data_IF_458471139503
#
_entry.id   IF_458471139503
#
_cell.length_a   1.000
_cell.length_b   1.000
_cell.length_c   1.000
_cell.angle_alpha   90.00
_cell.angle_beta   90.00
_cell.angle_gamma   90.00
#
_symmetry.space_group_name_H-M   'P 1'
#
loop_
_entity.id
_entity.type
_entity.pdbx_description
1 polymer ?
#
# COMPACT_ATOMS: atom_id res chain seq x y z
N UNK A 1 14.32 0.95 -0.96
CA UNK A 1 13.39 0.41 -1.80
C UNK A 1 12.16 1.20 -2.17
N UNK A 2 11.45 1.88 -3.39
CA UNK A 2 10.80 2.19 -3.70
C UNK A 2 10.22 1.28 -4.81
N UNK A 3 9.17 1.04 -4.73
CA UNK A 3 8.20 0.08 -5.64
C UNK A 3 7.09 0.83 -5.61
N UNK A 4 7.41 1.36 -7.53
CA UNK A 4 6.61 2.20 -8.08
C UNK A 4 5.00 1.39 -8.31
N UNK A 5 4.89 -0.18 -8.44
CA UNK A 5 3.45 -0.75 -8.76
C UNK A 5 2.87 -1.07 -7.69
N UNK A 6 3.60 -0.88 -6.78
CA UNK A 6 2.58 -1.25 -5.11
C UNK A 6 2.24 0.09 -4.85
N UNK A 7 3.13 1.40 -5.03
CA UNK A 7 2.47 2.44 -4.74
C UNK A 7 1.51 3.06 -5.38
N UNK A 8 1.14 2.73 -7.05
CA UNK A 8 0.22 3.21 -7.54
C UNK A 8 -0.83 2.21 -7.49
N UNK A 9 -0.65 0.75 -6.87
CA UNK A 9 -1.96 -0.14 -6.25
C UNK A 9 -2.91 0.43 -5.14
N UNK A 10 -1.50 1.14 -4.06
CA UNK A 10 -2.49 1.54 -3.16
C UNK A 10 -2.79 3.57 -3.16
N UNK A 11 -2.33 3.95 -4.03
CA UNK A 11 -2.78 5.36 -4.24
C UNK A 11 -4.51 4.69 -5.10
N UNK A 12 -5.05 3.76 -5.86
CA UNK A 12 -5.86 3.64 -7.00
C UNK A 12 -6.92 2.80 -5.47
N UNK A 13 -6.32 2.14 -4.91
CA UNK A 13 -7.17 1.56 -3.72
C UNK A 13 -8.15 2.95 -3.00
N UNK A 14 -6.87 3.89 -2.94
CA UNK A 14 -7.51 5.19 -1.73
C UNK A 14 -8.85 6.03 -2.28
N UNK A 15 -8.55 6.09 -3.70
CA UNK A 15 -9.34 6.89 -4.53
C UNK A 15 -10.63 5.99 -5.00
N UNK A 16 -10.71 4.72 -5.02
CA UNK A 16 -11.47 3.59 -5.34
C UNK A 16 -12.42 3.60 -3.53
N UNK A 17 -11.94 3.98 -2.50
CA UNK A 17 -12.57 4.11 -1.18
C UNK A 17 -13.00 5.23 -0.72
N UNK A 18 -13.02 6.24 -1.72
CA UNK A 18 -13.44 7.67 -1.50
C UNK A 18 -12.62 8.64 -0.22
N UNK A 19 -11.41 8.15 -0.37
CA UNK A 19 -10.76 8.91 0.49
C UNK A 19 -10.51 10.35 0.12
N UNK A 20 -10.22 11.26 0.97
CA UNK A 20 -10.40 12.41 0.87
C UNK A 20 -8.75 12.67 0.11
N UNK A 21 -8.56 13.83 -0.84
CA UNK A 21 -7.46 14.33 -1.10
C UNK A 21 -6.52 14.86 0.17
N UNK A 22 -7.11 15.26 1.32
CA UNK A 22 -6.15 15.42 2.26
C UNK A 22 -5.35 13.67 3.08
N UNK A 23 -6.25 13.23 3.09
CA UNK A 23 -5.55 11.86 3.23
C UNK A 23 -5.00 11.10 2.21
N UNK A 24 -5.30 11.27 0.76
CA UNK A 24 -4.16 10.63 -0.22
C UNK A 24 -2.55 11.77 0.14
N UNK A 25 -2.44 12.96 0.28
CA UNK A 25 -1.51 13.76 0.29
C UNK A 25 -0.91 13.20 1.72
N UNK A 26 -1.52 12.83 2.77
CA UNK A 26 -0.96 12.36 4.02
C UNK A 26 0.09 11.09 3.63
N UNK A 27 -1.14 10.53 2.74
CA UNK A 27 -0.32 9.00 2.67
C UNK A 27 0.96 8.98 1.91
N UNK A 28 0.68 9.60 1.03
CA UNK A 28 2.26 10.04 -0.29
C UNK A 28 3.16 10.63 0.85
N UNK A 29 2.95 11.57 1.45
CA UNK A 29 4.68 12.22 1.84
C UNK A 29 4.84 11.32 3.49
N UNK A 30 4.11 10.37 3.92
CA UNK A 30 4.50 9.28 4.18
C UNK A 30 4.97 8.20 3.60
N UNK A 31 4.72 8.00 2.52
CA UNK A 31 5.67 6.80 1.64
C UNK A 31 6.84 7.64 1.25
N UNK A 32 6.99 8.96 0.85
CA UNK A 32 8.14 9.12 0.30
C UNK A 32 8.89 9.41 1.71
N UNK A 33 8.70 9.45 2.86
CA UNK A 33 9.58 8.95 4.14
C UNK A 33 10.15 7.82 4.75
N UNK A 34 9.60 6.56 3.60
CA UNK A 34 9.87 5.40 4.09
C UNK A 34 11.78 5.27 4.09
N UNK A 35 11.91 4.55 4.93
CA UNK A 35 13.31 4.27 4.83
C UNK A 35 13.23 2.93 3.91
N UNK A 36 14.80 2.55 3.53
CA UNK A 36 14.89 1.33 2.73
C UNK A 36 14.60 -0.10 3.57
N UNK A 37 14.70 0.42 4.53
CA UNK A 37 14.45 -1.31 5.74
C UNK A 37 13.13 -1.24 6.58
N UNK A 38 12.36 -0.17 6.14
CA UNK A 38 10.71 -0.12 6.43
C UNK A 38 9.73 -1.25 5.87
N UNK A 39 9.17 -1.56 6.11
CA UNK A 39 7.91 -2.20 5.71
C UNK A 39 7.05 -1.34 4.97
N UNK A 40 6.46 -1.42 4.05
CA UNK A 40 5.11 -0.77 3.12
C UNK A 40 4.10 -0.82 4.25
N UNK A 41 3.96 0.39 4.41
CA UNK A 41 2.47 1.08 5.54
C UNK A 41 1.21 0.64 4.78
N UNK A 42 -0.15 0.13 5.43
CA UNK A 42 -1.01 -0.31 5.07
C UNK A 42 -1.61 1.03 4.65
N UNK A 43 -2.73 1.45 3.38
CA UNK A 43 -2.84 2.45 3.13
C UNK A 43 -4.33 2.68 3.82
N UNK A 44 -5.30 2.08 4.28
CA UNK A 44 -6.30 2.04 4.73
C UNK A 44 -6.49 1.88 6.40
N UNK A 45 -4.99 1.19 7.28
CA UNK A 45 -4.86 1.40 8.77
C UNK A 45 -3.92 2.98 8.93
N UNK A 46 -3.52 3.33 8.11
CA UNK A 46 -2.77 4.63 8.46
C UNK A 46 -3.96 5.43 8.19
N UNK A 47 -4.89 5.51 7.17
CA UNK A 47 -5.84 6.23 7.42
C UNK A 47 -7.19 6.86 8.65
N UNK A 48 -7.03 5.39 9.07
CA UNK A 48 -7.70 5.15 10.80
C UNK A 48 -6.77 5.48 11.68
N UNK A 49 -5.48 6.07 11.51
CA UNK A 49 -4.43 6.58 12.68
C UNK A 49 -3.79 5.63 12.99
N UNK A 50 -3.43 4.43 12.70
CA UNK A 50 -2.85 3.22 12.66
C UNK A 50 -1.69 2.73 11.87
N UNK A 51 -0.53 3.22 11.76
CA UNK A 51 0.33 2.07 10.69
C UNK A 51 0.88 0.50 10.49
N UNK A 52 0.27 -0.17 9.63
CA UNK A 52 0.52 -1.46 9.87
C UNK A 52 1.45 -2.08 8.94
N UNK A 53 2.33 -2.57 8.94
CA UNK A 53 2.72 -3.15 7.70
C UNK A 53 2.50 -4.07 6.43
N UNK A 54 2.43 -3.90 5.48
CA UNK A 54 1.53 -4.84 4.74
C UNK A 54 2.90 -5.99 4.43
N UNK A 55 2.42 -7.01 4.66
CA UNK A 55 2.98 -8.39 4.25
C UNK A 55 3.12 -8.79 2.81
N UNK A 56 4.11 -9.08 2.63
CA UNK A 56 3.61 -10.02 0.89
C UNK A 56 3.76 -11.20 0.89
N UNK A 57 2.49 -11.99 0.10
CA UNK A 57 1.93 -12.84 0.13
C UNK A 57 2.83 -13.99 -0.86
N UNK A 58 3.13 -15.22 -1.44
CA UNK A 58 3.14 -16.11 -2.40
C UNK A 58 2.83 -15.13 -3.99
N UNK A 59 3.78 -15.01 -4.66
CA UNK A 59 3.22 -14.61 -6.24
C UNK A 59 1.91 -15.40 -6.71
N UNK A 60 1.64 -15.04 -7.50
CA UNK A 60 -0.28 -15.78 -8.24
C UNK A 60 0.09 -14.96 -9.47
N UNK A 61 0.54 -15.85 -10.42
CA UNK A 61 0.36 -16.09 -11.92
C UNK A 61 1.50 -14.76 -12.54
N UNK A 62 0.56 -13.53 -12.88
CA UNK A 62 1.01 -12.01 -12.79
C UNK A 62 1.30 -11.05 -11.58
N UNK A 63 0.74 -11.93 -10.91
CA UNK A 63 0.34 -10.85 -9.07
C UNK A 63 1.77 -11.26 -8.14
N UNK A 64 2.14 -10.09 -7.96
CA UNK A 64 2.47 -10.11 -6.20
C UNK A 64 1.77 -9.54 -5.49
N UNK A 65 0.76 -10.28 -5.03
CA UNK A 65 -0.17 -9.82 -3.77
C UNK A 65 0.43 -9.47 -2.62
N UNK A 66 0.02 -8.27 -2.09
CA UNK A 66 0.50 -8.01 -0.77
C UNK A 66 -0.97 -8.03 0.29
N UNK A 67 -0.79 -7.90 1.22
CA UNK A 67 -2.12 -8.13 2.80
C UNK A 67 -1.58 -7.51 3.37
N UNK A 68 -2.53 -7.24 4.06
CA UNK A 68 -2.36 -6.09 5.66
C UNK A 68 -3.22 -7.12 6.63
N UNK A 69 -2.07 -7.94 7.48
CA UNK A 69 -2.88 -8.82 8.35
C UNK A 69 -3.52 -7.99 9.70
N UNK A 70 -3.63 -6.82 9.84
CA UNK A 70 -4.15 -6.02 10.70
C UNK A 70 -5.94 -5.37 9.90
N UNK A 71 -6.09 -5.42 8.92
CA UNK A 71 -7.58 -5.03 8.73
C UNK A 71 -7.85 -6.34 7.16
N UNK A 72 -7.03 -7.15 6.62
CA UNK A 72 -7.10 -7.53 5.86
C UNK A 72 -7.38 -7.39 4.32
N UNK A 73 -7.00 -6.09 4.68
CA UNK A 73 -7.20 -5.51 2.80
C UNK A 73 -5.90 -5.79 1.96
N UNK A 74 -6.39 -6.70 1.09
CA UNK A 74 -4.71 -7.40 -0.25
C UNK A 74 -5.29 -6.49 -1.27
N UNK A 75 -4.01 -6.36 -2.03
CA UNK A 75 -3.83 -5.45 -3.03
C UNK A 75 -3.15 -5.87 -3.93
N UNK A 76 -3.33 -6.66 -5.31
CA UNK A 76 -2.78 -7.33 -6.20
C UNK A 76 -2.04 -6.52 -7.12
N UNK A 77 -0.52 -6.49 -6.66
CA UNK A 77 0.47 -5.98 -7.37
C UNK A 77 0.88 -6.52 -8.71
N UNK A 78 0.69 -5.82 -9.63
CA UNK A 78 0.95 -6.42 -11.17
C UNK A 78 2.55 -6.89 -11.20
N UNK A 79 3.11 -8.16 -11.48
CA UNK A 79 4.54 -7.77 -12.22
C UNK A 79 4.45 -7.09 -13.21
N UNK A 80 5.26 -6.63 -13.48
CA UNK A 80 5.64 -6.31 -15.40
C UNK A 80 6.27 -7.32 -15.97
N UNK A 81 5.18 -7.40 -16.73
CA UNK A 81 5.40 -8.87 -17.52
C UNK A 81 6.55 -8.74 -18.58
#
# INVERSE_FOLDING_TARGET
>A
MQNPALFHVLLDHLEAIGASTHDVDRFVDRWHRLKSHEAFPCPVCYLAGKEQPLAALPAQDKFEPVKCPSCGTQFDVPIDA
#
